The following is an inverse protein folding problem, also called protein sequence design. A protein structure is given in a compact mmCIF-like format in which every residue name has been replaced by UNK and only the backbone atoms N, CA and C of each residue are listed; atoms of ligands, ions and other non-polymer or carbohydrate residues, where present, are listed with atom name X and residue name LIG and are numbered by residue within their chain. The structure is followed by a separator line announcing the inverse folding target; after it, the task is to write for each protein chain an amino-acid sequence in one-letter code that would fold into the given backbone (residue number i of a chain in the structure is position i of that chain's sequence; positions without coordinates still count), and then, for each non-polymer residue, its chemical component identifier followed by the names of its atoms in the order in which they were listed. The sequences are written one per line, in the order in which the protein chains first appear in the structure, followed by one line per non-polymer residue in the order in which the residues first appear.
data_IF_605867939028
#
_entry.id   IF_605867939028
#
_cell.length_a   1.000
_cell.length_b   1.000
_cell.length_c   1.000
_cell.angle_alpha   90.00
_cell.angle_beta   90.00
_cell.angle_gamma   90.00
#
_symmetry.space_group_name_H-M   'P 1'
#
loop_
_entity.id
_entity.type
_entity.pdbx_description
1 polymer ?
#
# COMPACT_ATOMS: atom_id res chain seq x y z
N UNK A 1 36.23 6.91 -32.57
CA UNK A 1 36.93 7.95 -31.84
C UNK A 1 36.45 9.33 -31.94
N UNK A 2 35.92 9.83 -32.92
CA UNK A 2 35.68 10.93 -32.88
C UNK A 2 34.32 11.62 -31.87
N UNK A 3 33.58 11.03 -31.48
CA UNK A 3 32.25 11.05 -30.62
C UNK A 3 33.19 11.53 -29.26
N UNK A 4 34.34 10.87 -28.42
CA UNK A 4 35.10 11.00 -27.82
C UNK A 4 35.74 12.03 -27.30
N UNK A 5 36.11 12.95 -28.60
CA UNK A 5 36.83 14.25 -28.76
C UNK A 5 35.89 15.80 -28.44
N UNK A 6 34.76 15.20 -29.17
CA UNK A 6 33.28 16.42 -29.17
C UNK A 6 33.09 16.33 -27.80
N UNK A 7 32.92 15.06 -27.08
CA UNK A 7 32.16 15.47 -25.56
C UNK A 7 33.25 16.33 -24.59
N UNK A 8 34.72 15.24 -24.74
CA UNK A 8 36.03 16.34 -24.14
C UNK A 8 36.45 18.14 -24.49
N UNK A 9 35.60 18.45 -25.73
CA UNK A 9 35.80 19.32 -25.65
C UNK A 9 34.52 20.34 -25.48
N UNK A 10 33.56 19.98 -25.48
CA UNK A 10 32.10 20.61 -24.63
C UNK A 10 32.17 20.52 -23.25
N UNK A 11 32.50 19.85 -22.75
CA UNK A 11 33.28 20.05 -21.16
C UNK A 11 34.49 21.09 -20.71
N UNK A 12 35.47 21.18 -21.82
CA UNK A 12 35.98 21.74 -21.32
C UNK A 12 35.92 23.76 -21.60
N UNK A 13 34.95 23.95 -22.33
CA UNK A 13 34.35 25.33 -22.66
C UNK A 13 33.21 25.41 -21.34
N UNK A 14 32.73 24.42 -20.65
CA UNK A 14 32.58 25.45 -19.65
C UNK A 14 33.31 26.54 -18.76
N UNK A 15 32.32 27.46 -18.63
CA UNK A 15 32.76 28.55 -17.66
C UNK A 15 32.76 28.24 -16.25
N UNK A 16 33.57 27.90 -16.00
CA UNK A 16 34.15 27.29 -14.21
C UNK A 16 33.76 28.40 -13.25
N UNK A 17 33.62 29.60 -13.68
CA UNK A 17 33.54 30.66 -13.02
C UNK A 17 31.66 31.03 -12.92
N UNK A 18 31.01 30.98 -14.22
CA UNK A 18 29.89 31.17 -14.33
C UNK A 18 29.10 29.75 -13.66
N UNK A 19 29.54 28.51 -13.33
CA UNK A 19 29.62 27.23 -13.11
C UNK A 19 29.04 27.50 -11.64
N UNK A 20 30.75 27.97 -10.75
CA UNK A 20 30.50 27.94 -9.42
C UNK A 20 29.57 29.78 -8.64
N UNK A 21 29.71 30.63 -9.50
CA UNK A 21 28.65 31.77 -9.10
C UNK A 21 27.08 31.05 -9.27
N UNK A 22 26.65 30.45 -10.48
CA UNK A 22 25.35 29.72 -10.11
C UNK A 22 25.27 28.97 -9.24
N UNK A 23 26.04 27.58 -8.54
CA UNK A 23 26.08 26.78 -7.94
C UNK A 23 26.04 27.62 -6.08
N UNK A 24 27.03 28.94 -6.05
CA UNK A 24 27.21 29.48 -4.76
C UNK A 24 25.25 30.23 -4.86
N UNK A 25 25.00 31.15 -5.42
CA UNK A 25 23.61 31.84 -5.32
C UNK A 25 22.74 30.79 -5.05
N UNK A 26 22.57 29.49 -5.80
CA UNK A 26 21.17 28.49 -5.05
C UNK A 26 21.62 27.96 -4.24
N UNK A 27 22.76 27.67 -3.37
CA UNK A 27 22.75 27.45 -2.48
C UNK A 27 22.76 27.93 -1.44
N UNK A 28 22.75 29.49 -1.84
CA UNK A 28 22.18 30.43 -0.82
C UNK A 28 20.93 30.47 -0.68
N UNK A 29 20.35 30.63 -1.89
CA UNK A 29 18.97 30.67 -2.03
C UNK A 29 18.25 29.53 -1.53
N UNK A 30 18.76 28.29 -1.78
CA UNK A 30 18.15 26.86 -0.84
C UNK A 30 17.91 27.03 0.44
N UNK A 31 19.67 26.71 0.85
CA UNK A 31 19.45 27.22 2.19
C UNK A 31 18.53 28.26 3.41
N UNK A 32 18.76 29.36 2.17
CA UNK A 32 17.39 29.87 3.26
C UNK A 32 15.69 29.68 3.48
N UNK A 33 15.76 29.15 4.61
CA UNK A 33 14.33 28.56 5.22
C UNK A 33 13.12 29.72 5.36
N UNK A 34 11.69 29.86 4.60
CA UNK A 34 11.27 30.97 5.04
C UNK A 34 10.09 30.41 6.14
N UNK A 35 9.68 31.38 6.85
CA UNK A 35 8.45 30.81 8.34
C UNK A 35 7.66 29.49 7.76
N UNK A 36 6.77 29.69 6.61
CA UNK A 36 6.23 28.74 6.27
C UNK A 36 6.64 27.23 5.94
N UNK A 37 8.03 27.27 5.46
CA UNK A 37 8.93 25.75 5.62
C UNK A 37 9.56 25.74 6.52
N UNK A 38 9.47 26.25 7.37
CA UNK A 38 10.08 25.48 8.78
C UNK A 38 8.63 25.22 9.76
N UNK A 39 7.49 25.61 9.30
CA UNK A 39 6.54 25.02 9.68
C UNK A 39 6.20 23.28 9.63
N UNK A 40 6.63 23.17 7.99
CA UNK A 40 6.66 22.30 7.46
C UNK A 40 7.78 21.22 7.66
N UNK A 41 8.35 21.45 8.63
CA UNK A 41 9.65 20.70 8.86
C UNK A 41 9.28 19.59 9.92
N UNK A 42 10.09 18.23 9.63
CA UNK A 42 9.78 17.79 10.94
C UNK A 42 10.25 18.26 12.44
N UNK A 43 9.39 18.21 13.52
CA UNK A 43 9.25 18.85 14.75
C UNK A 43 10.73 18.02 15.07
N UNK A 44 11.31 17.21 15.06
CA UNK A 44 12.16 16.14 15.53
C UNK A 44 13.15 16.38 15.13
N UNK A 45 14.90 16.34 15.44
CA UNK A 45 16.14 16.40 15.03
C UNK A 45 16.61 14.86 14.89
N UNK A 46 15.61 13.82 15.52
CA UNK A 46 15.71 12.30 15.43
C UNK A 46 15.83 12.34 13.93
N UNK A 47 16.51 11.22 13.81
CA UNK A 47 16.63 10.23 12.19
C UNK A 47 15.13 9.79 11.74
N UNK A 48 14.94 10.12 11.09
CA UNK A 48 13.29 9.88 10.41
C UNK A 48 13.14 8.11 9.88
N UNK A 49 12.04 7.58 9.37
CA UNK A 49 11.87 6.40 9.14
C UNK A 49 12.68 6.85 7.66
N UNK A 50 13.31 5.38 7.60
CA UNK A 50 13.98 4.91 5.97
C UNK A 50 13.30 3.95 4.78
N UNK A 51 12.98 5.02 3.89
CA UNK A 51 11.70 4.29 3.10
C UNK A 51 12.81 2.88 2.72
N UNK A 52 14.24 2.71 2.44
CA UNK A 52 15.17 2.03 2.46
C UNK A 52 15.16 0.51 3.36
N UNK A 53 14.98 1.19 4.50
CA UNK A 53 15.16 -0.41 5.43
C UNK A 53 13.67 -0.94 5.29
N UNK A 54 12.21 -0.08 5.06
CA UNK A 54 10.98 -0.17 5.34
C UNK A 54 10.81 -1.33 3.93
N UNK A 55 11.35 -1.06 2.82
CA UNK A 55 11.67 -2.21 1.74
C UNK A 55 12.51 -3.72 2.21
N UNK A 56 13.22 -3.50 2.76
CA UNK A 56 14.22 -4.25 3.18
C UNK A 56 13.24 -4.88 4.54
N UNK A 57 12.49 -4.49 5.52
CA UNK A 57 11.42 -5.19 6.34
C UNK A 57 10.06 -5.92 5.60
N UNK A 58 9.86 -5.31 4.69
CA UNK A 58 8.96 -5.95 3.24
C UNK A 58 9.83 -7.48 3.12
N UNK A 59 10.71 -7.00 2.39
CA UNK A 59 11.61 -8.24 1.86
C UNK A 59 11.79 -9.52 2.84
N UNK A 60 12.16 -9.30 3.88
CA UNK A 60 12.85 -9.80 5.21
C UNK A 60 11.46 -10.87 5.43
N UNK A 61 9.85 -10.24 5.75
CA UNK A 61 8.96 -10.99 5.96
C UNK A 61 8.16 -11.54 4.72
N UNK A 62 8.45 -11.22 3.24
CA UNK A 62 8.41 -12.16 2.52
C UNK A 62 9.40 -13.51 2.38
N UNK A 63 10.50 -12.85 2.73
CA UNK A 63 11.63 -14.51 2.55
C UNK A 63 11.25 -15.15 3.90
N UNK A 64 9.94 -14.85 5.01
CA UNK A 64 10.02 -15.65 5.98
C UNK A 64 8.85 -16.33 5.90
N UNK A 65 7.47 -15.82 5.19
CA UNK A 65 6.39 -16.12 4.85
C UNK A 65 6.71 -17.25 3.71
N UNK A 66 7.27 -16.77 2.53
CA UNK A 66 7.84 -17.27 1.31
C UNK A 66 9.08 -18.48 1.57
N UNK A 67 9.57 -19.29 1.79
CA UNK A 67 11.17 -19.11 1.92
C UNK A 67 11.70 -19.97 0.93
N UNK A 68 11.19 -20.48 0.25
CA UNK A 68 11.18 -21.55 -1.15
C UNK A 68 11.46 -20.48 -2.19
N UNK A 69 10.90 -18.93 -2.51
CA UNK A 69 9.95 -18.59 -3.61
C UNK A 69 11.35 -17.15 -3.58
N UNK A 70 11.70 -16.25 -3.13
CA UNK A 70 12.62 -15.54 -2.64
C UNK A 70 14.22 -15.25 -2.73
N UNK A 71 14.48 -16.58 -1.73
CA UNK A 71 15.75 -17.06 -1.43
C UNK A 71 15.91 -17.94 -2.17
N UNK A 72 17.28 -18.75 -2.47
CA UNK A 72 17.67 -19.86 -2.55
C UNK A 72 17.16 -21.19 -1.70
N UNK A 73 16.32 -22.11 -2.73
CA UNK A 73 15.31 -23.04 -1.74
C UNK A 73 16.64 -24.02 -0.87
N UNK A 74 16.07 -23.88 0.18
CA UNK A 74 16.28 -25.36 1.16
C UNK A 74 15.81 -26.20 1.61
N UNK A 75 16.04 -27.33 1.24
CA UNK A 75 15.27 -28.55 0.60
C UNK A 75 15.31 -29.53 2.62
N UNK A 76 16.14 -28.88 3.17
CA UNK A 76 16.62 -29.31 4.82
C UNK A 76 15.79 -28.60 5.43
N UNK A 77 15.13 -29.24 6.28
CA UNK A 77 13.81 -28.48 7.45
C UNK A 77 14.74 -27.86 8.59
N UNK A 78 15.76 -27.88 8.68
CA UNK A 78 16.68 -27.71 9.91
C UNK A 78 17.29 -26.12 9.38
N UNK A 79 17.72 -26.63 8.14
CA UNK A 79 18.04 -25.65 7.17
C UNK A 79 17.49 -24.19 7.30
N UNK A 80 16.37 -24.58 6.62
CA UNK A 80 15.01 -23.34 6.69
C UNK A 80 14.78 -23.13 7.80
N UNK A 81 14.94 -23.79 9.14
CA UNK A 81 14.69 -23.08 10.48
C UNK A 81 15.39 -22.08 10.95
N UNK A 82 17.00 -22.35 10.34
CA UNK A 82 17.93 -21.64 10.69
C UNK A 82 17.84 -20.23 10.13
N UNK A 83 17.41 -20.29 8.31
CA UNK A 83 17.36 -19.15 7.65
C UNK A 83 16.15 -17.96 8.50
N UNK A 84 14.90 -19.11 8.36
CA UNK A 84 14.22 -17.95 8.96
C UNK A 84 14.67 -17.69 10.51
N UNK A 85 15.33 -17.95 11.31
CA UNK A 85 15.60 -17.65 12.91
C UNK A 85 16.48 -15.92 12.57
N UNK A 86 17.17 -16.31 11.22
CA UNK A 86 18.27 -15.54 11.19
C UNK A 86 17.30 -13.90 10.76
N UNK A 87 16.71 -14.14 9.56
CA UNK A 87 15.93 -13.44 9.20
C UNK A 87 14.87 -12.74 10.26
N UNK A 88 14.16 -13.42 11.33
CA UNK A 88 13.40 -13.04 12.05
C UNK A 88 13.95 -12.05 13.36
N UNK A 89 15.64 -12.39 13.42
CA UNK A 89 16.64 -11.57 14.10
C UNK A 89 16.83 -10.21 13.54
N UNK A 90 17.33 -10.22 12.28
CA UNK A 90 17.48 -8.85 11.08
C UNK A 90 16.23 -8.04 11.73
N UNK A 91 14.78 -8.64 11.32
CA UNK A 91 13.77 -8.16 11.24
C UNK A 91 13.24 -7.52 12.37
N UNK A 92 13.43 -8.06 13.23
CA UNK A 92 13.02 -7.54 14.73
C UNK A 92 13.62 -6.35 14.87
N UNK A 93 15.13 -6.48 14.86
CA UNK A 93 16.03 -5.56 14.84
C UNK A 93 15.99 -4.37 14.35
N UNK A 94 15.62 -4.34 12.81
CA UNK A 94 15.68 -3.56 11.76
C UNK A 94 13.95 -2.77 12.02
N UNK A 95 12.99 -3.29 12.77
CA UNK A 95 11.74 -3.13 12.99
C UNK A 95 11.72 -2.23 13.86
N UNK A 96 12.47 -2.52 15.17
CA UNK A 96 12.30 -2.27 16.38
C UNK A 96 12.65 -0.31 16.59
N UNK A 97 14.02 -0.71 15.33
CA UNK A 97 14.42 0.77 15.03
C UNK A 97 13.49 2.14 14.28
N UNK A 98 13.02 1.46 12.49
CA UNK A 98 11.91 2.11 12.23
C UNK A 98 11.16 2.52 12.66
N UNK A 99 10.05 1.85 13.90
CA UNK A 99 9.01 1.90 14.11
C UNK A 99 9.71 3.53 15.52
N UNK A 100 10.52 3.42 15.84
CA UNK A 100 11.22 4.44 17.21
C UNK A 100 11.32 5.64 16.24
N UNK A 101 12.13 5.76 15.19
CA UNK A 101 12.06 6.60 14.37
C UNK A 101 10.56 7.07 13.80
N UNK A 102 9.78 6.43 13.92
CA UNK A 102 8.32 6.81 13.18
C UNK A 102 7.55 7.44 14.35
N UNK A 103 7.79 6.99 15.61
CA UNK A 103 7.46 7.56 16.69
C UNK A 103 7.92 8.92 17.10
N UNK A 104 8.72 9.00 16.87
CA UNK A 104 9.91 10.40 16.96
C UNK A 104 9.20 11.49 15.76
N UNK A 105 8.71 10.97 14.47
CA UNK A 105 8.45 12.04 13.93
C UNK A 105 6.81 12.78 14.06
N UNK A 106 6.23 11.63 14.97
CA UNK A 106 4.52 11.98 15.04
C UNK A 106 4.63 13.17 16.22
N UNK A 107 3.86 14.18 15.83
CA UNK A 107 3.62 15.46 16.78
C UNK A 107 3.39 15.33 18.30
N UNK A 108 2.67 13.96 18.25
CA UNK A 108 1.65 13.61 19.57
C UNK A 108 2.39 12.91 20.20
N UNK A 109 4.03 12.71 19.77
CA UNK A 109 4.80 12.03 20.63
C UNK A 109 4.95 12.92 22.03
N UNK A 110 4.33 12.53 23.09
CA UNK A 110 4.73 13.50 24.72
C UNK A 110 5.91 14.08 24.82
N UNK A 111 6.27 15.35 25.05
CA UNK A 111 7.31 15.85 24.88
C UNK A 111 8.37 15.95 26.08
N UNK A 112 8.20 14.51 26.48
CA UNK A 112 8.54 14.50 27.92
C UNK A 112 9.00 12.63 27.84
N UNK A 113 8.71 12.32 26.66
CA UNK A 113 8.81 10.80 27.00
C UNK A 113 10.41 10.71 26.24
N UNK A 114 11.62 9.77 27.28
CA UNK A 114 12.67 9.62 27.22
C UNK A 114 13.34 8.76 25.84
N UNK A 115 13.94 8.65 25.09
CA UNK A 115 14.50 8.16 24.02
C UNK A 115 14.51 6.45 24.75
N UNK A 116 14.78 6.20 25.64
CA UNK A 116 14.57 4.59 26.10
C UNK A 116 13.14 4.38 26.11
N UNK A 117 12.23 4.92 26.66
CA UNK A 117 11.15 4.40 26.64
C UNK A 117 10.59 4.53 25.51
N UNK A 118 10.71 5.73 24.20
CA UNK A 118 10.22 4.89 22.90
C UNK A 118 10.79 3.92 22.28
N UNK A 119 12.09 3.46 22.54
CA UNK A 119 12.39 2.50 21.90
C UNK A 119 12.05 1.12 22.48
N UNK A 120 11.75 1.11 24.11
CA UNK A 120 11.02 0.03 24.66
C UNK A 120 9.29 -0.24 23.86
N UNK A 121 8.89 1.39 23.82
CA UNK A 121 7.66 1.01 22.99
C UNK A 121 7.37 0.47 21.87
N UNK A 122 9.05 1.02 20.81
CA UNK A 122 9.22 0.67 19.56
C UNK A 122 9.41 -1.02 19.72
N UNK A 123 10.45 -1.85 20.86
CA UNK A 123 10.23 -3.35 20.84
C UNK A 123 9.13 -3.51 20.99
N UNK A 124 8.40 -3.43 21.95
CA UNK A 124 7.27 -4.14 22.12
C UNK A 124 6.27 -4.22 21.13
N UNK A 125 5.84 -3.14 20.00
CA UNK A 125 5.04 -3.33 19.15
C UNK A 125 6.12 -4.05 18.08
N UNK A 126 7.07 -4.13 17.97
CA UNK A 126 7.71 -5.39 16.87
C UNK A 126 7.50 -6.30 17.30
N UNK A 127 8.06 -6.78 18.47
CA UNK A 127 7.69 -8.24 18.68
C UNK A 127 6.50 -8.67 18.94
N UNK A 128 5.24 -7.65 19.13
CA UNK A 128 3.76 -7.41 19.02
C UNK A 128 3.55 -8.39 17.23
N UNK A 129 4.70 -7.73 16.43
CA UNK A 129 4.14 -7.70 15.10
C UNK A 129 4.87 -9.56 14.62
N UNK A 130 6.10 -9.67 15.31
CA UNK A 130 6.63 -10.82 14.98
C UNK A 130 5.40 -11.91 15.53
N UNK A 131 4.77 -11.65 16.36
CA UNK A 131 4.02 -12.67 16.90
C UNK A 131 2.70 -12.85 16.26
N UNK A 132 2.03 -12.02 15.36
CA UNK A 132 1.67 -11.60 14.44
C UNK A 132 1.63 -12.52 13.21
N UNK A 133 3.08 -12.98 12.59
CA UNK A 133 3.79 -13.79 11.28
C UNK A 133 2.93 -14.73 11.07
N UNK A 134 2.53 -15.98 12.14
CA UNK A 134 1.86 -16.70 11.84
C UNK A 134 0.18 -16.85 11.38
N UNK A 135 -0.32 -15.99 11.44
CA UNK A 135 -1.86 -15.45 11.19
C UNK A 135 -1.72 -14.58 9.55
N UNK A 136 -0.37 -13.38 9.31
CA UNK A 136 -0.26 -13.24 8.39
C UNK A 136 -0.12 -13.64 7.10
N UNK A 137 1.00 -15.30 7.49
CA UNK A 137 1.20 -16.16 6.63
C UNK A 137 0.20 -16.95 6.55
N UNK A 138 -1.07 -17.03 7.15
CA UNK A 138 -2.09 -17.88 7.20
C UNK A 138 -3.19 -17.46 6.02
N UNK A 139 -3.22 -16.14 6.10
CA UNK A 139 -4.18 -14.71 5.59
C UNK A 139 -3.73 -14.80 4.37
N UNK A 140 -2.17 -15.07 4.10
CA UNK A 140 -2.01 -14.47 2.69
C UNK A 140 -1.88 -16.28 1.78
N UNK A 141 -2.13 -17.14 2.59
CA UNK A 141 -2.57 -18.29 1.82
C UNK A 141 -3.97 -18.39 1.46
N UNK A 142 -4.65 -17.83 1.86
CA UNK A 142 -6.25 -17.69 1.40
C UNK A 142 -6.63 -17.27 0.61
N UNK A 143 -5.19 -15.54 0.53
CA UNK A 143 -5.44 -14.69 -0.84
C UNK A 143 -4.90 -15.42 -2.24
N UNK A 144 -3.94 -16.27 -1.58
CA UNK A 144 -3.08 -17.04 -2.75
C UNK A 144 -4.07 -17.94 -3.45
N UNK A 145 -4.99 -18.95 -2.33
CA UNK A 145 -5.91 -19.74 -2.95
C UNK A 145 -7.60 -19.19 -4.24
N UNK A 146 -7.66 -18.06 -3.07
CA UNK A 146 -9.07 -17.24 -3.81
C UNK A 146 -7.97 -16.50 -5.23
N UNK A 147 -6.92 -16.08 -5.40
CA UNK A 147 -6.49 -15.71 -6.35
C UNK A 147 -6.08 -16.75 -7.42
N UNK A 148 -5.75 -18.13 -7.26
CA UNK A 148 -5.45 -19.32 -8.42
C UNK A 148 -7.12 -19.52 -8.74
N UNK A 149 -7.91 -19.88 -7.71
CA UNK A 149 -9.19 -20.25 -8.23
C UNK A 149 -10.53 -19.24 -9.18
N UNK A 150 -9.38 -17.95 -8.85
CA UNK A 150 -10.23 -17.20 -10.14
C UNK A 150 -9.35 -16.58 -11.52
N UNK A 151 -8.25 -17.13 -11.53
CA UNK A 151 -7.31 -17.26 -12.71
C UNK A 151 -7.41 -18.59 -13.10
N UNK A 152 -8.60 -18.79 -14.52
CA UNK A 152 -7.62 -20.00 -15.23
C UNK A 152 -6.36 -20.08 -15.91
N UNK A 153 -5.79 -18.93 -16.08
CA UNK A 153 -4.67 -18.77 -16.46
C UNK A 153 -3.64 -19.02 -15.60
N UNK A 154 -4.00 -19.28 -14.60
CA UNK A 154 -2.66 -19.50 -13.67
C UNK A 154 -2.06 -20.90 -13.63
N UNK A 155 -1.26 -21.55 -13.84
CA UNK A 155 -0.96 -23.26 -14.06
C UNK A 155 -1.17 -23.55 -12.97
N UNK A 156 -0.70 -22.80 -12.00
CA UNK A 156 -0.12 -23.05 -10.25
C UNK A 156 0.17 -22.13 -9.55
N UNK A 157 -0.10 -22.39 -7.72
CA UNK A 157 0.33 -21.32 -7.10
C UNK A 157 1.44 -20.94 -7.12
N UNK A 158 2.47 -21.46 -7.31
CA UNK A 158 3.97 -20.71 -7.50
C UNK A 158 3.65 -19.08 -8.13
N UNK A 159 3.17 -19.58 -9.77
CA UNK A 159 3.04 -18.50 -10.16
C UNK A 159 2.17 -17.40 -9.77
N UNK A 160 1.27 -17.78 -8.99
CA UNK A 160 0.42 -16.73 -8.44
C UNK A 160 1.37 -15.68 -7.47
N UNK A 161 1.89 -16.38 -6.70
CA UNK A 161 2.98 -16.62 -5.62
C UNK A 161 4.01 -15.41 -5.94
N UNK A 162 4.68 -15.30 -7.19
CA UNK A 162 6.04 -15.24 -7.74
C UNK A 162 5.68 -14.01 -8.93
N UNK A 163 4.61 -13.71 -9.52
CA UNK A 163 4.48 -13.09 -11.20
C UNK A 163 2.86 -11.92 -10.54
N UNK A 164 2.13 -12.48 -9.65
CA UNK A 164 0.88 -11.98 -9.27
C UNK A 164 1.36 -10.33 -8.96
N UNK A 165 0.79 -9.12 -9.99
CA UNK A 165 1.14 -7.85 -9.08
C UNK A 165 -0.29 -7.38 -7.54
N UNK A 166 -1.14 -8.62 -7.48
CA UNK A 166 -1.95 -8.45 -6.58
C UNK A 166 -1.50 -9.30 -5.49
N UNK A 167 -1.17 -10.30 -5.27
CA UNK A 167 -0.14 -10.74 -4.63
C UNK A 167 0.78 -10.25 -3.81
N UNK A 168 1.54 -9.39 -4.51
CA UNK A 168 2.72 -8.09 -3.95
C UNK A 168 1.76 -6.97 -3.02
N UNK A 169 0.99 -6.60 -3.97
CA UNK A 169 0.13 -5.57 -3.26
C UNK A 169 -0.67 -5.93 -1.61
N UNK A 170 -0.93 -7.35 -1.91
CA UNK A 170 -1.62 -8.06 -0.54
C UNK A 170 -0.83 -8.38 0.46
N UNK A 171 0.30 -8.92 0.10
CA UNK A 171 1.55 -9.04 1.00
C UNK A 171 1.96 -7.38 1.88
N UNK A 172 2.19 -6.33 0.73
CA UNK A 172 2.16 -5.29 1.45
C UNK A 172 1.23 -4.90 2.32
N UNK A 173 -0.24 -5.09 2.17
CA UNK A 173 -1.33 -4.29 2.73
C UNK A 173 -1.11 -5.34 3.99
N UNK A 174 -1.30 -6.91 4.20
CA UNK A 174 -1.37 -7.62 5.59
C UNK A 174 0.08 -6.99 6.38
N UNK A 175 0.99 -6.69 5.85
CA UNK A 175 2.36 -6.30 6.87
C UNK A 175 1.71 -4.91 6.85
N UNK A 176 1.33 -4.14 6.70
CA UNK A 176 0.98 -2.81 6.70
C UNK A 176 -0.33 -2.60 8.13
N UNK A 177 -1.30 -3.38 7.54
CA UNK A 177 -2.56 -3.18 8.09
C UNK A 177 -2.19 -3.69 9.56
N UNK A 178 -1.62 -4.66 9.92
CA UNK A 178 -1.02 -5.36 11.14
C UNK A 178 -0.28 -4.18 11.88
N UNK A 179 0.79 -3.31 11.28
CA UNK A 179 1.51 -2.24 11.79
C UNK A 179 0.37 -1.04 12.49
N UNK A 180 -0.70 -1.32 11.16
CA UNK A 180 -1.37 -0.11 11.36
C UNK A 180 -2.17 -0.37 12.71
N UNK A 181 -2.66 -1.75 13.01
CA UNK A 181 -3.30 -2.18 13.88
C UNK A 181 -2.73 -1.89 15.66
N UNK A 182 -1.33 -2.20 15.13
CA UNK A 182 -0.30 -1.55 16.35
C UNK A 182 0.23 -0.17 16.46
N UNK A 183 -0.84 0.62 15.62
CA UNK A 183 -0.75 1.89 15.98
C UNK A 183 0.71 2.55 15.64
N UNK A 184 1.56 1.92 14.76
CA UNK A 184 2.63 2.25 14.27
C UNK A 184 2.57 3.41 13.34
N UNK A 185 2.93 4.62 13.38
CA UNK A 185 2.76 6.05 12.65
C UNK A 185 3.53 5.88 11.53
N UNK A 186 3.06 5.82 10.29
CA UNK A 186 4.06 6.50 8.77
C UNK A 186 4.55 5.57 8.16
N UNK A 187 4.85 4.21 9.19
CA UNK A 187 5.38 3.29 7.99
C UNK A 187 4.47 2.36 7.73
N UNK A 188 3.14 1.96 7.74
CA UNK A 188 2.07 1.34 7.34
C UNK A 188 1.88 2.45 5.94
N UNK A 189 2.11 3.22 5.49
CA UNK A 189 1.55 4.06 4.56
C UNK A 189 2.91 4.14 3.48
N UNK A 190 4.12 3.94 4.15
CA UNK A 190 5.68 3.81 3.29
C UNK A 190 5.41 2.46 2.86
N UNK A 191 4.92 1.30 3.64
CA UNK A 191 4.79 0.28 2.76
C UNK A 191 3.61 -0.50 1.55
N UNK A 192 2.61 0.39 1.87
CA UNK A 192 1.33 0.82 1.00
C UNK A 192 1.68 1.02 -0.19
N UNK A 193 1.90 2.67 -0.51
CA UNK A 193 2.74 3.38 -1.48
C UNK A 193 3.95 2.62 -1.83
N UNK A 194 4.61 1.43 -1.55
CA UNK A 194 5.36 1.12 -2.34
C UNK A 194 4.86 -0.17 -3.33
N UNK A 195 3.86 -0.67 -3.09
CA UNK A 195 2.79 -1.75 -3.31
C UNK A 195 2.18 -0.71 -4.48
N UNK A 196 1.48 0.54 -4.43
CA UNK A 196 0.79 1.08 -5.20
C UNK A 196 1.32 1.86 -6.49
N UNK A 197 2.92 2.33 -5.87
CA UNK A 197 3.55 2.98 -6.83
C UNK A 197 4.11 1.91 -8.12
N UNK A 198 3.83 0.93 -7.61
CA UNK A 198 4.46 -0.64 -8.56
C UNK A 198 3.63 -1.28 -8.69
N UNK A 199 2.30 -1.47 -8.25
CA UNK A 199 1.29 -2.56 -8.64
C UNK A 199 -0.08 -1.68 -9.82
N UNK A 200 -0.04 -0.09 -8.90
CA UNK A 200 -0.99 0.75 -9.73
C UNK A 200 -2.63 0.20 -8.56
N UNK A 201 -2.14 -0.86 -7.31
CA UNK A 201 -3.24 -0.71 -7.00
C UNK A 201 -3.26 -0.24 -5.27
N UNK A 202 -3.87 0.50 -4.84
CA UNK A 202 -3.79 1.51 -3.96
C UNK A 202 -4.87 0.92 -3.01
N UNK A 203 -4.44 0.00 -1.61
CA UNK A 203 -5.21 -0.26 -0.62
C UNK A 203 -4.57 1.21 0.61
N UNK A 204 -5.51 1.33 1.52
CA UNK A 204 -4.93 2.08 2.28
C UNK A 204 -5.05 1.00 3.91
N UNK A 205 -3.54 1.37 4.24
CA UNK A 205 -3.35 0.43 5.56
C UNK A 205 -4.47 0.26 6.54
N UNK A 206 -5.82 1.17 6.63
CA UNK A 206 -6.41 0.98 7.86
C UNK A 206 -7.57 0.14 7.16
N UNK A 207 -8.01 -0.20 5.96
CA UNK A 207 -8.98 -0.82 5.33
C UNK A 207 -8.93 -2.75 5.68
N UNK A 208 -10.27 -3.08 6.55
CA UNK A 208 -9.93 -4.45 6.70
C UNK A 208 -10.46 -5.34 6.06
N UNK A 209 -10.03 -5.92 5.62
CA UNK A 209 -9.98 -7.14 4.67
C UNK A 209 -10.06 -8.36 5.19
N UNK A 210 -10.95 -9.47 4.59
CA UNK A 210 -11.20 -10.92 5.09
C UNK A 210 -10.55 -12.02 4.73
N UNK A 211 -10.67 -12.66 4.74
CA UNK A 211 -10.05 -14.46 4.18
C UNK A 211 -10.16 -14.39 2.80
N UNK A 212 -9.58 -15.48 1.84
CA UNK A 212 -10.12 -15.21 0.58
C UNK A 212 -10.70 -13.97 -0.27
N UNK A 213 -9.58 -13.13 -0.16
CA UNK A 213 -9.91 -11.55 -1.23
C UNK A 213 -8.84 -12.22 -2.05
N UNK A 214 -9.81 -11.93 -3.60
CA UNK A 214 -8.78 -11.76 -4.94
C UNK A 214 -8.77 -10.79 -5.49
N UNK A 215 -7.84 -9.80 -5.67
CA UNK A 215 -7.92 -8.82 -7.12
C UNK A 215 -7.19 -9.53 -8.09
N UNK A 216 -8.63 -9.49 -9.43
CA UNK A 216 -8.09 -9.74 -10.27
C UNK A 216 -7.63 -8.37 -11.70
N UNK A 217 -6.66 -8.69 -12.30
CA UNK A 217 -5.85 -7.83 -12.85
C UNK A 217 -5.20 -6.66 -12.12
N UNK A 218 -6.18 -5.93 -11.42
CA UNK A 218 -6.00 -5.11 -10.25
C UNK A 218 -5.54 -3.69 -10.63
N UNK A 219 -5.31 -3.16 -12.02
CA UNK A 219 -4.79 -1.84 -12.12
C UNK A 219 -5.88 -0.43 -11.72
N UNK A 220 -5.33 0.32 -11.01
CA UNK A 220 -6.79 0.82 -11.06
C UNK A 220 -7.27 0.69 -9.86
N UNK A 221 -7.07 -0.14 -9.23
CA UNK A 221 -8.07 -0.62 -7.82
C UNK A 221 -7.89 0.57 -6.86
N UNK A 222 -8.63 1.10 -5.98
CA UNK A 222 -9.00 1.89 -5.07
C UNK A 222 -9.47 1.37 -3.70
N UNK A 223 -8.94 1.18 -2.60
CA UNK A 223 -9.60 0.83 -1.59
C UNK A 223 -9.24 1.53 -0.48
N UNK A 224 -10.21 2.56 0.17
CA UNK A 224 -9.79 3.40 1.19
C UNK A 224 -10.37 2.69 2.58
N UNK A 225 -9.80 3.96 3.61
CA UNK A 225 -9.44 4.10 4.52
C UNK A 225 -10.24 3.23 5.53
N UNK A 226 -11.56 3.79 5.72
CA UNK A 226 -12.28 3.16 6.49
C UNK A 226 -13.34 1.59 6.22
N UNK A 227 -12.67 1.53 4.86
CA UNK A 227 -13.36 -0.15 3.99
C UNK A 227 -13.94 -1.04 5.12
N UNK A 228 -14.29 -2.08 4.94
CA UNK A 228 -14.61 -3.16 5.33
C UNK A 228 -14.99 -4.37 4.53
N UNK A 229 -14.27 -5.63 3.94
CA UNK A 229 -14.46 -6.12 2.81
C UNK A 229 -14.64 -7.78 3.57
N UNK A 230 -15.63 -8.39 3.74
CA UNK A 230 -15.90 -9.52 4.12
C UNK A 230 -15.28 -11.00 3.21
N UNK A 231 -15.38 -11.98 3.88
CA UNK A 231 -14.76 -13.26 2.98
C UNK A 231 -15.46 -13.18 1.92
N UNK A 232 -13.77 -14.17 1.02
CA UNK A 232 -14.47 -14.74 -0.69
C UNK A 232 -15.16 -13.64 -1.45
N UNK A 233 -14.16 -12.24 -1.48
CA UNK A 233 -14.54 -11.14 -2.41
C UNK A 233 -13.70 -11.42 -3.18
N UNK A 234 -13.78 -11.06 -4.36
CA UNK A 234 -13.49 -10.66 -5.92
C UNK A 234 -13.65 -9.19 -6.38
N UNK A 235 -12.36 -8.69 -6.85
CA UNK A 235 -11.98 -7.05 -6.82
C UNK A 235 -11.82 -7.56 -8.52
N UNK A 236 -12.39 -6.88 -9.88
CA UNK A 236 -11.36 -6.35 -10.59
C UNK A 236 -10.85 -5.12 -11.51
N UNK A 237 -9.99 -5.23 -12.19
CA UNK A 237 -9.64 -3.39 -12.39
C UNK A 237 -10.27 -2.80 -12.51
N UNK A 238 -9.53 -1.29 -11.68
CA UNK A 238 -10.28 -0.03 -11.93
C UNK A 238 -11.39 0.00 -10.65
N UNK A 239 -11.76 -0.75 -9.72
CA UNK A 239 -12.84 -0.94 -8.66
C UNK A 239 -12.21 -0.13 -7.70
N UNK A 240 -12.68 1.28 -7.58
CA UNK A 240 -13.14 2.34 -6.64
C UNK A 240 -13.90 2.32 -5.46
N UNK A 241 -13.51 1.26 -3.86
CA UNK A 241 -14.10 1.49 -2.71
C UNK A 241 -14.19 3.16 -2.32
N UNK A 242 -14.88 4.06 -2.12
CA UNK A 242 -14.05 5.61 -1.88
C UNK A 242 -15.21 6.31 -1.05
N UNK A 243 -14.87 7.42 -0.54
CA UNK A 243 -15.88 8.21 0.15
C UNK A 243 -16.81 9.27 -0.78
N UNK A 244 -17.80 9.21 -0.30
CA UNK A 244 -18.73 9.87 -1.55
C UNK A 244 -18.75 11.69 -1.23
N UNK A 245 -18.26 11.88 0.25
CA UNK A 245 -17.96 13.48 0.28
C UNK A 245 -17.65 12.88 1.56
N UNK A 246 -16.92 14.35 2.57
CA UNK A 246 -16.34 14.64 3.73
C UNK A 246 -17.18 15.07 4.50
N UNK A 247 -17.11 14.77 5.83
CA UNK A 247 -17.84 15.79 6.73
C UNK A 247 -16.63 16.40 7.65
N UNK A 248 -17.43 17.83 8.60
CA UNK A 248 -16.42 18.79 8.74
C UNK A 248 -16.94 19.59 9.67
N UNK A 249 -16.24 19.43 11.12
CA UNK A 249 -16.64 19.89 12.36
C UNK A 249 -16.85 21.84 12.09
N UNK A 250 -17.14 22.37 13.16
CA UNK A 250 -17.44 23.66 13.33
C UNK A 250 -16.71 24.90 12.65
N UNK A 251 -15.39 23.83 12.95
CA UNK A 251 -13.97 24.94 12.99
C UNK A 251 -13.72 24.78 11.27
N UNK A 252 -14.03 23.99 10.55
CA UNK A 252 -13.75 23.51 9.50
C UNK A 252 -12.99 22.22 9.29
N UNK A 253 -12.52 21.75 10.07
CA UNK A 253 -11.57 20.37 10.20
C UNK A 253 -12.73 19.24 9.88
N UNK A 254 -11.83 18.56 9.00
CA UNK A 254 -12.27 17.17 8.68
C UNK A 254 -12.03 16.30 9.66
N UNK A 255 -13.55 15.58 9.40
CA UNK A 255 -14.17 14.72 10.55
C UNK A 255 -13.39 13.39 10.16
N UNK A 256 -12.31 12.76 11.45
CA UNK A 256 -11.95 10.85 11.02
C UNK A 256 -13.12 10.28 11.61
N UNK A 257 -14.36 9.94 10.41
CA UNK A 257 -15.67 9.16 10.41
C UNK A 257 -15.75 8.09 9.33
N UNK A 258 -15.88 7.06 9.56
CA UNK A 258 -16.36 5.81 8.33
C UNK A 258 -17.30 6.42 7.31
N UNK A 259 -16.47 6.42 6.24
CA UNK A 259 -16.74 7.04 4.71
C UNK A 259 -16.73 6.23 3.92
N UNK A 260 -16.37 4.79 3.78
CA UNK A 260 -15.78 4.42 2.74
C UNK A 260 -16.97 3.20 2.68
N UNK A 261 -17.03 2.41 1.64
CA UNK A 261 -18.31 0.90 1.62
C UNK A 261 -17.93 -0.07 2.58
N UNK A 262 -19.35 -1.22 2.62
CA UNK A 262 -19.13 -2.02 3.26
C UNK A 262 -19.24 -2.88 2.12
N UNK A 263 -18.27 -3.73 2.14
CA UNK A 263 -18.74 -4.96 1.16
C UNK A 263 -18.75 -6.50 1.69
N UNK A 264 -20.03 -7.31 2.16
CA UNK A 264 -20.07 -8.34 2.77
C UNK A 264 -19.43 -9.44 1.79
N UNK A 265 -19.50 -10.95 2.23
CA UNK A 265 -19.17 -12.03 1.97
C UNK A 265 -19.61 -12.35 0.71
N UNK A 266 -18.58 -13.32 -0.15
CA UNK A 266 -18.97 -13.49 -1.49
C UNK A 266 -19.38 -12.62 -2.38
N UNK A 267 -19.05 -10.99 -2.98
CA UNK A 267 -19.48 -10.27 -3.18
C UNK A 267 -18.13 -10.07 -4.44
N UNK A 268 -18.53 -10.13 -5.44
CA UNK A 268 -17.92 -9.75 -6.95
C UNK A 268 -18.21 -8.70 -7.60
N UNK A 269 -17.08 -7.84 -7.76
CA UNK A 269 -17.06 -6.61 -8.30
C UNK A 269 -16.79 -6.45 -9.44
N UNK A 270 -17.07 -6.18 -10.76
CA UNK A 270 -16.29 -6.17 -11.92
C UNK A 270 -16.03 -4.90 -11.94
N UNK A 271 -14.68 -4.78 -13.33
CA UNK A 271 -14.01 -3.63 -13.41
C UNK A 271 -14.65 -2.03 -13.65
N UNK A 272 -14.14 -1.18 -13.29
CA UNK A 272 -14.33 0.32 -13.41
C UNK A 272 -15.51 0.59 -12.74
N UNK A 273 -16.06 -0.57 -11.72
CA UNK A 273 -17.07 -0.14 -10.79
C UNK A 273 -16.51 1.05 -9.34
N UNK A 274 -17.71 2.04 -9.42
CA UNK A 274 -17.28 3.07 -8.48
C UNK A 274 -18.35 2.77 -7.12
N UNK A 275 -17.98 2.10 -5.71
CA UNK A 275 -18.99 2.11 -4.59
C UNK A 275 -18.52 3.20 -3.51
N UNK A 276 -19.33 3.93 -3.81
CA UNK A 276 -19.04 5.25 -2.87
C UNK A 276 -19.98 5.67 -1.57
N UNK A 277 -19.26 6.53 -0.36
CA UNK A 277 -19.88 6.27 0.49
C UNK A 277 -19.76 5.11 1.55
N UNK A 278 -20.65 5.25 2.63
CA UNK A 278 -20.82 4.71 4.13
C UNK A 278 -21.90 3.83 3.58
N UNK A 279 -21.93 3.05 2.41
CA UNK A 279 -23.07 1.95 1.82
C UNK A 279 -22.30 0.45 2.48
N UNK A 280 -23.61 -0.38 2.17
CA UNK A 280 -23.52 -2.10 2.25
C UNK A 280 -23.80 -2.82 0.91
N UNK A 281 -22.60 -3.25 0.47
CA UNK A 281 -22.86 -4.76 -0.56
C UNK A 281 -23.26 -5.55 0.13
N UNK A 282 -24.31 -6.13 0.33
CA UNK A 282 -24.95 -7.24 1.11
C UNK A 282 -24.38 -8.59 -0.08
N UNK A 283 -24.44 -9.58 0.86
CA UNK A 283 -23.31 -10.59 0.89
C UNK A 283 -24.12 -11.58 -0.54
N UNK A 284 -23.39 -12.63 -1.02
CA UNK A 284 -23.73 -12.89 -2.86
C UNK A 284 -24.25 -12.24 -3.85
N UNK A 285 -23.72 -10.68 -3.63
CA UNK A 285 -23.91 -10.08 -4.93
C UNK A 285 -23.15 -9.64 -5.68
N UNK A 286 -23.47 -9.42 -6.89
CA UNK A 286 -22.63 -9.06 -7.96
C UNK A 286 -23.03 -7.80 -8.36
N UNK A 287 -21.44 -7.21 -8.75
CA UNK A 287 -21.78 -5.31 -9.42
C UNK A 287 -21.53 -5.42 -10.39
N UNK A 288 -21.88 -5.08 -11.36
CA UNK A 288 -21.31 -4.88 -12.82
C UNK A 288 -20.28 -4.06 -13.09
N UNK A 289 -19.80 -4.16 -14.02
CA UNK A 289 -18.50 -3.41 -14.41
C UNK A 289 -19.55 -1.74 -14.92
N UNK A 290 -18.38 -1.30 -14.64
CA UNK A 290 -18.71 0.37 -14.87
C UNK A 290 -20.19 1.05 -14.03
N UNK A 291 -20.76 0.23 -13.29
CA UNK A 291 -21.79 0.89 -12.57
C UNK A 291 -20.59 2.23 -11.51
N UNK A 292 -21.75 3.24 -10.85
CA UNK A 292 -21.52 4.20 -10.44
C UNK A 292 -22.95 4.02 -8.99
N UNK A 293 -22.35 2.99 -7.66
CA UNK A 293 -22.96 2.90 -6.74
C UNK A 293 -22.59 3.80 -6.01
N UNK A 294 -23.99 4.47 -4.91
CA UNK A 294 -24.07 5.53 -4.03
C UNK A 294 -24.92 5.18 -3.19
N UNK A 295 -25.55 4.08 -3.22
CA UNK A 295 -27.07 3.40 -2.37
C UNK A 295 -26.45 1.93 -2.04
N UNK A 296 -26.89 1.56 -0.95
CA UNK A 296 -26.94 0.38 -0.53
C UNK A 296 -27.68 -1.04 -1.21
N UNK A 297 -27.23 -2.13 -1.63
CA UNK A 297 -27.71 -3.07 -2.24
C UNK A 297 -28.23 -4.57 -1.19
N UNK A 298 -29.43 -4.84 -1.10
CA UNK A 298 -29.86 -6.33 -0.47
C UNK A 298 -28.79 -7.60 -1.28
N UNK A 299 -28.56 -8.02 0.39
CA UNK A 299 -27.75 -9.85 -0.62
C UNK A 299 -28.67 -10.14 -1.64
N UNK A 300 -27.77 -11.27 -1.97
CA UNK A 300 -27.94 -11.86 -3.30
C UNK A 300 -28.60 -10.50 -4.70
N UNK A 301 -27.91 -9.52 -4.81
CA UNK A 301 -28.33 -8.94 -5.38
C UNK A 301 -27.16 -8.79 -7.18
N UNK A 302 -27.77 -8.83 -8.17
CA UNK A 302 -27.13 -8.40 -9.28
C UNK A 302 -27.45 -7.17 -9.91
N UNK A 303 -26.45 -5.98 -10.10
CA UNK A 303 -26.82 -4.60 -10.44
C UNK A 303 -25.67 -4.69 -11.53
N UNK A 304 -26.47 -4.49 -12.96
CA UNK A 304 -26.01 -4.17 -14.29
C UNK A 304 -26.22 -3.21 -14.65
N UNK A 305 -25.08 -3.07 -15.80
CA UNK A 305 -25.28 -1.98 -16.35
C UNK A 305 -26.32 -2.29 -17.93
N UNK A 306 -27.42 -1.57 -18.14
CA UNK A 306 -28.39 -1.29 -19.39
C UNK A 306 -27.82 -1.53 -20.49
N UNK A 307 -28.23 -2.57 -21.54
CA UNK A 307 -27.99 -3.01 -22.76
C UNK A 307 -27.69 -2.09 -23.09
N UNK A 308 -26.47 -1.55 -24.12
CA UNK A 308 -26.11 -0.23 -25.07
C UNK A 308 -27.04 -0.64 -25.92
N UNK A 309 -27.62 0.85 -26.80
CA UNK A 309 -28.73 0.99 -27.53
C UNK A 309 -27.84 1.52 -28.83
N UNK A 310 -27.97 0.31 -30.06
CA UNK A 310 -27.68 0.83 -31.03
C UNK A 310 -28.30 1.88 -31.94
N UNK A 311 -27.88 3.05 -32.11
CA UNK A 311 -28.37 3.89 -32.55
C UNK A 311 -27.96 3.94 -34.54
N UNK A 312 -28.56 3.88 -35.53
CA UNK A 312 -27.70 4.12 -36.97
C UNK A 312 -27.06 5.56 -36.62
N UNK A 313 -25.83 5.32 -37.10
CA UNK A 313 -25.13 6.62 -37.42
C UNK A 313 -25.89 7.49 -38.56
N UNK A 314 -26.64 8.49 -38.79
CA UNK A 314 -26.61 9.80 -39.36
C UNK A 314 -25.81 10.49 -39.79
N UNK A 315 -25.56 10.77 -41.49
CA UNK A 315 -24.04 11.36 -41.80
C UNK A 315 -24.54 13.03 -41.24
N UNK A 316 -24.03 13.51 -40.54
CA UNK A 316 -24.26 14.90 -39.97
C UNK A 316 -24.71 15.12 -38.28
N UNK A 317 -25.06 13.87 -37.63
CA UNK A 317 -24.54 14.08 -36.17
C UNK A 317 -23.75 13.72 -35.58
N UNK A 318 -23.32 14.84 -35.41
CA UNK A 318 -21.97 14.70 -34.36
C UNK A 318 -22.01 14.53 -33.36
N UNK A 319 -21.13 13.74 -32.60
CA UNK A 319 -20.82 13.15 -31.41
C UNK A 319 -20.16 14.51 -30.78
#
# INVERSE_FOLDING_TARGET
MFFCSLIRTFVADMDKTKINETLRRNVALLSKQTEKEVGMMPATVAPLPSVEMVKRIVALVKNIIFPDYFEKRQPDEAIRAYHIGVAMEELTTLLTKQIAHGLQFCEDCETNTTKAQVYGIAEDKALQFIDALPEIKRLLYTDIQAMFDNDPAAPNFGEVIFCSPSMNTMTHYRIAHKLHELQVPVIPRIITEQAHSKTGIDIHPGAQIGEYFAIDHGTGVVIGETTIIGNHVTLYQGVTLGAKSFKYDENGNMLNVPRHPIIEDNVTVYSNASILGRITIGHDSTIGGNIWLTHSVPPHSKILQSKAVDVAFEDGAGI
#
